data_IF_424254446085
#
_entry.id   IF_424254446085
#
_cell.length_a   1.000
_cell.length_b   1.000
_cell.length_c   1.000
_cell.angle_alpha   90.00
_cell.angle_beta   90.00
_cell.angle_gamma   90.00
#
_symmetry.space_group_name_H-M   'P 1'
#
loop_
_entity.id
_entity.type
_entity.pdbx_description
1 polymer ?
#
# COMPACT_ATOMS: atom_id res chain seq x y z
N UNK A 1 -47.73 -48.84 29.45
CA UNK A 1 -47.37 -47.43 29.90
C UNK A 1 -46.05 -46.84 29.79
N UNK A 2 -44.99 -47.72 30.26
CA UNK A 2 -43.41 -46.87 30.06
C UNK A 2 -43.02 -46.87 29.20
N UNK A 3 -43.25 -47.65 27.76
CA UNK A 3 -43.05 -47.69 26.39
C UNK A 3 -43.22 -46.63 25.79
N UNK A 4 -44.83 -46.25 26.15
CA UNK A 4 -45.47 -45.00 25.17
C UNK A 4 -44.99 -43.54 25.72
N UNK A 5 -44.85 -43.42 26.94
CA UNK A 5 -43.97 -42.21 27.37
C UNK A 5 -42.33 -42.06 26.82
N UNK A 6 -41.80 -43.17 26.54
CA UNK A 6 -40.25 -43.18 25.92
C UNK A 6 -40.45 -42.75 24.43
N UNK A 7 -41.83 -43.10 23.82
CA UNK A 7 -41.53 -42.82 22.12
C UNK A 7 -42.20 -41.65 22.21
N UNK A 8 -43.32 -40.87 23.13
CA UNK A 8 -43.38 -39.54 23.14
C UNK A 8 -42.22 -38.66 23.30
N UNK A 9 -41.46 -39.30 24.36
CA UNK A 9 -40.28 -37.94 24.48
C UNK A 9 -39.17 -37.71 23.73
N UNK A 10 -39.77 -38.97 22.64
CA UNK A 10 -37.96 -39.57 21.51
C UNK A 10 -38.99 -38.41 20.08
N UNK A 11 -40.23 -38.05 19.63
CA UNK A 11 -41.06 -37.11 19.17
C UNK A 11 -40.94 -35.90 19.46
N UNK A 12 -41.10 -35.60 20.40
CA UNK A 12 -40.70 -34.38 21.35
C UNK A 12 -39.32 -33.85 20.56
N UNK A 13 -38.70 -34.37 20.97
CA UNK A 13 -36.87 -33.63 21.14
C UNK A 13 -36.89 -33.70 19.37
N UNK A 14 -37.31 -34.80 18.77
CA UNK A 14 -36.92 -34.62 17.05
C UNK A 14 -38.08 -33.51 16.88
N UNK A 15 -39.12 -32.85 16.91
CA UNK A 15 -39.88 -31.90 16.61
C UNK A 15 -39.07 -30.98 17.34
N UNK A 16 -38.98 -30.51 18.30
CA UNK A 16 -37.78 -29.48 19.14
C UNK A 16 -37.04 -28.98 18.12
N UNK A 17 -35.52 -30.27 17.42
CA UNK A 17 -34.45 -30.08 16.65
C UNK A 17 -34.75 -29.89 15.34
N UNK A 18 -35.95 -29.87 14.88
CA UNK A 18 -36.26 -29.47 13.87
C UNK A 18 -36.50 -28.18 13.67
N UNK A 19 -36.95 -27.67 14.35
CA UNK A 19 -37.68 -26.55 14.91
C UNK A 19 -36.27 -25.28 15.06
N UNK A 20 -36.03 -26.11 15.66
CA UNK A 20 -34.36 -25.43 15.87
C UNK A 20 -33.11 -25.36 15.22
N UNK A 21 -33.15 -26.23 14.02
CA UNK A 21 -32.63 -26.49 12.35
C UNK A 21 -33.60 -25.16 11.71
N UNK A 22 -34.76 -25.22 11.82
CA UNK A 22 -35.26 -24.64 10.90
C UNK A 22 -35.13 -22.91 10.83
N UNK A 23 -35.34 -22.87 12.37
CA UNK A 23 -34.72 -21.08 12.96
C UNK A 23 -33.46 -20.80 12.29
N UNK A 24 -32.37 -21.77 12.22
CA UNK A 24 -30.96 -21.56 12.17
C UNK A 24 -31.23 -21.52 10.71
N UNK A 25 -31.46 -22.29 9.95
CA UNK A 25 -31.70 -21.89 7.72
C UNK A 25 -32.22 -20.77 8.13
N UNK A 26 -33.40 -20.62 8.47
CA UNK A 26 -34.43 -18.87 8.49
C UNK A 26 -33.65 -17.73 8.66
N UNK A 27 -32.39 -17.49 10.08
CA UNK A 27 -31.91 -16.72 10.47
C UNK A 27 -30.50 -16.41 9.64
N UNK A 28 -29.95 -17.92 9.23
CA UNK A 28 -28.84 -17.35 8.21
C UNK A 28 -29.45 -17.12 6.83
N UNK A 29 -30.32 -17.32 6.18
CA UNK A 29 -30.64 -17.07 5.08
C UNK A 29 -31.57 -15.14 4.91
N UNK A 30 -31.62 -15.07 6.07
CA UNK A 30 -31.86 -13.55 6.47
C UNK A 30 -30.87 -12.87 6.19
N UNK A 31 -29.55 -13.21 7.17
CA UNK A 31 -28.59 -12.84 7.23
C UNK A 31 -27.93 -12.57 6.02
N UNK A 32 -27.96 -13.50 5.06
CA UNK A 32 -27.31 -13.77 3.74
C UNK A 32 -27.81 -12.88 2.77
N UNK A 33 -29.49 -12.76 2.94
CA UNK A 33 -30.18 -11.54 2.22
C UNK A 33 -29.57 -10.56 2.81
N UNK A 34 -29.48 -10.05 4.05
CA UNK A 34 -28.96 -8.57 4.10
C UNK A 34 -27.60 -8.34 3.37
N UNK A 35 -26.71 -9.35 3.46
CA UNK A 35 -25.49 -9.07 2.84
C UNK A 35 -25.62 -9.02 1.46
N UNK A 36 -26.20 -9.73 0.83
CA UNK A 36 -26.38 -9.50 -1.06
C UNK A 36 -27.26 -7.93 -1.02
N UNK A 37 -28.12 -7.93 -0.21
CA UNK A 37 -28.81 -6.63 -0.62
C UNK A 37 -27.96 -5.24 -0.24
N UNK A 38 -26.45 -5.24 0.60
CA UNK A 38 -25.37 -4.46 0.93
C UNK A 38 -24.56 -4.33 -0.32
N UNK A 39 -24.59 -5.65 -0.86
CA UNK A 39 -22.96 -6.36 -1.58
C UNK A 39 -23.85 -5.45 -2.90
N UNK A 40 -24.77 -5.50 -2.95
CA UNK A 40 -25.15 -5.10 -5.02
C UNK A 40 -24.56 -3.43 -4.76
N UNK A 41 -25.50 -2.65 -4.25
CA UNK A 41 -24.89 -1.51 -4.21
C UNK A 41 -23.84 -1.28 -3.95
N UNK A 42 -22.96 -1.60 -2.93
CA UNK A 42 -21.43 -1.84 -3.08
C UNK A 42 -20.72 -1.13 -4.14
N UNK A 43 -21.06 -2.23 -5.09
CA UNK A 43 -20.14 -2.87 -6.31
C UNK A 43 -20.76 -1.47 -7.51
N UNK A 44 -21.62 -1.44 -7.48
CA UNK A 44 -22.15 -0.14 -8.32
C UNK A 44 -22.11 1.11 -7.47
N UNK A 45 -21.68 1.47 -6.19
CA UNK A 45 -20.98 2.99 -5.52
C UNK A 45 -19.13 2.78 -5.91
N UNK A 46 -18.85 1.44 -5.54
CA UNK A 46 -17.58 0.99 -6.37
C UNK A 46 -16.85 1.84 -7.32
N UNK A 47 -17.55 1.43 -8.32
CA UNK A 47 -17.27 1.41 -9.85
C UNK A 47 -17.45 3.41 -10.18
N UNK A 48 -18.59 3.43 -9.55
CA UNK A 48 -19.03 4.79 -9.42
C UNK A 48 -17.82 6.15 -8.55
N UNK A 49 -17.67 5.35 -8.00
CA UNK A 49 -16.19 6.43 -6.86
C UNK A 49 -15.28 6.05 -7.54
N UNK A 50 -14.55 4.91 -8.08
CA UNK A 50 -13.31 5.16 -9.02
C UNK A 50 -13.49 6.00 -10.05
N UNK A 51 -14.26 5.94 -11.08
CA UNK A 51 -14.96 6.72 -12.22
C UNK A 51 -14.51 8.65 -11.16
N UNK A 52 -15.12 8.74 -10.42
CA UNK A 52 -15.30 10.11 -9.61
C UNK A 52 -14.15 10.36 -9.00
N UNK A 53 -13.38 9.41 -9.13
CA UNK A 53 -11.88 10.37 -7.96
C UNK A 53 -10.70 9.85 -9.20
N UNK A 54 -11.27 9.37 -10.08
CA UNK A 54 -10.23 9.33 -11.41
C UNK A 54 -10.44 10.81 -12.01
N UNK A 55 -11.95 11.25 -12.36
CA UNK A 55 -11.52 12.96 -13.17
C UNK A 55 -11.42 13.86 -11.85
N UNK A 56 -11.59 13.74 -10.40
CA UNK A 56 -10.86 14.36 -9.44
C UNK A 56 -9.51 14.43 -9.33
N UNK A 57 -8.50 13.48 -9.92
CA UNK A 57 -7.19 13.48 -9.91
C UNK A 57 -6.91 14.44 -11.17
N UNK A 58 -7.83 14.08 -12.08
CA UNK A 58 -7.03 14.49 -13.10
C UNK A 58 -7.20 16.50 -12.70
N UNK A 59 -8.37 17.12 -12.71
CA UNK A 59 -8.40 18.37 -11.61
C UNK A 59 -7.43 18.60 -10.77
N UNK A 60 -7.33 17.45 -9.99
CA UNK A 60 -6.23 17.73 -8.92
C UNK A 60 -4.38 18.20 -9.34
N UNK A 61 -4.25 17.78 -10.26
CA UNK A 61 -2.80 17.54 -10.97
C UNK A 61 -3.13 18.91 -11.64
N UNK A 62 -3.80 19.17 -12.64
CA UNK A 62 -4.56 20.79 -13.39
C UNK A 62 -4.11 21.64 -12.33
N UNK A 63 -4.38 21.43 -11.21
CA UNK A 63 -4.29 22.64 -10.11
C UNK A 63 -3.00 22.71 -9.41
N UNK A 64 -2.70 21.41 -9.42
CA UNK A 64 -1.09 21.53 -9.02
C UNK A 64 -0.02 22.42 -10.19
N UNK A 65 -0.32 21.79 -11.23
CA UNK A 65 0.48 22.06 -12.20
C UNK A 65 0.27 23.69 -12.34
N UNK A 66 -0.98 24.12 -12.25
CA UNK A 66 -0.95 25.64 -12.50
C UNK A 66 -0.55 26.38 -11.36
N UNK A 67 -0.67 25.70 -9.79
CA UNK A 67 -0.17 26.44 -8.82
C UNK A 67 1.34 26.45 -8.97
N UNK A 68 2.13 25.59 -9.16
CA UNK A 68 3.38 25.51 -9.26
C UNK A 68 3.80 26.08 -10.13
N UNK A 69 3.58 26.22 -11.03
CA UNK A 69 3.96 27.65 -12.06
C UNK A 69 3.64 29.32 -11.78
N UNK A 70 2.75 29.21 -10.95
CA UNK A 70 2.04 30.46 -10.90
C UNK A 70 2.73 30.91 -9.09
N UNK A 71 3.29 29.95 -8.80
CA UNK A 71 3.84 30.65 -7.22
C UNK A 71 5.03 29.61 -6.91
N UNK A 72 6.35 30.11 -7.08
CA UNK A 72 7.63 29.41 -6.27
C UNK A 72 7.47 29.32 -5.20
N UNK A 73 6.49 29.25 -4.33
CA UNK A 73 6.64 29.13 -2.66
C UNK A 73 5.91 28.02 -2.62
N UNK A 74 4.59 28.16 -3.49
CA UNK A 74 3.51 26.59 -3.15
C UNK A 74 4.27 25.07 -2.67
N UNK A 75 3.66 24.58 -1.60
CA UNK A 75 4.31 23.19 -1.45
C UNK A 75 5.45 23.55 -0.81
N UNK A 76 6.52 24.61 -0.71
CA UNK A 76 7.61 25.21 -0.50
C UNK A 76 7.91 24.45 1.17
N UNK A 77 8.66 23.53 1.87
CA UNK A 77 8.85 23.16 2.98
C UNK A 77 9.93 23.52 3.88
N UNK A 78 9.72 23.76 4.73
CA UNK A 78 11.40 23.81 5.71
C UNK A 78 11.59 22.84 6.56
N UNK A 79 12.19 22.03 5.66
CA UNK A 79 12.74 20.50 6.09
C UNK A 79 12.96 20.38 7.48
N UNK A 80 14.03 21.51 7.73
CA UNK A 80 14.58 21.52 9.24
C UNK A 80 13.11 21.64 9.96
N UNK A 81 12.09 21.57 10.17
CA UNK A 81 11.15 22.13 11.45
C UNK A 81 11.10 20.84 11.54
N UNK A 82 10.44 19.78 10.49
CA UNK A 82 10.28 18.71 11.03
C UNK A 82 11.04 17.49 11.88
N UNK A 83 13.02 18.30 11.75
CA UNK A 83 13.70 17.15 12.41
C UNK A 83 13.46 17.44 14.47
N UNK A 84 13.26 16.49 15.03
CA UNK A 84 12.83 16.16 16.21
C UNK A 84 13.86 15.10 16.98
N UNK A 85 14.23 15.76 17.84
CA UNK A 85 15.24 15.03 19.18
C UNK A 85 16.80 14.82 18.57
N UNK A 86 17.04 15.05 17.20
CA UNK A 86 18.33 15.66 17.05
C UNK A 86 18.77 16.72 16.11
N UNK A 87 19.76 17.53 16.39
CA UNK A 87 20.15 18.77 15.10
C UNK A 87 20.12 18.45 13.95
N UNK A 88 20.00 19.38 13.11
CA UNK A 88 20.19 19.15 11.74
C UNK A 88 21.31 18.69 10.97
N UNK A 89 22.24 19.29 11.88
CA UNK A 89 23.36 18.96 11.45
C UNK A 89 24.00 16.82 11.31
N UNK A 90 23.38 16.50 12.78
CA UNK A 90 23.24 15.30 12.95
C UNK A 90 22.23 14.36 12.11
N UNK A 91 20.92 14.70 11.82
CA UNK A 91 20.29 13.54 10.95
C UNK A 91 20.83 13.64 9.49
N UNK A 92 21.28 14.85 8.65
CA UNK A 92 22.05 14.88 7.61
C UNK A 92 23.21 14.15 7.36
N UNK A 93 24.33 14.13 8.54
CA UNK A 93 25.57 13.38 8.37
C UNK A 93 24.84 11.70 9.01
N UNK A 94 24.02 11.40 9.46
CA UNK A 94 23.42 10.26 9.58
C UNK A 94 23.20 9.15 8.58
N UNK A 95 23.38 7.93 8.51
CA UNK A 95 23.57 7.24 7.34
C UNK A 95 21.74 6.86 7.24
N UNK A 96 21.19 6.74 6.70
CA UNK A 96 19.38 6.39 5.60
C UNK A 96 19.09 5.21 7.08
N UNK A 97 19.93 4.29 7.29
CA UNK A 97 18.75 3.08 8.47
C UNK A 97 19.19 3.72 9.73
N UNK A 98 19.56 4.97 10.23
CA UNK A 98 19.87 5.30 11.53
C UNK A 98 18.65 6.32 11.84
N UNK A 99 17.94 6.92 10.93
CA UNK A 99 16.85 7.86 11.17
C UNK A 99 15.71 7.28 10.76
N UNK A 100 14.68 7.69 11.65
CA UNK A 100 13.23 7.50 11.41
C UNK A 100 12.24 8.63 10.79
N UNK A 101 11.27 8.25 10.16
CA UNK A 101 10.30 8.72 9.19
C UNK A 101 9.20 8.64 9.95
N UNK A 102 8.26 9.87 10.10
CA UNK A 102 7.21 9.28 9.90
C UNK A 102 6.64 8.93 8.51
N UNK A 103 5.73 8.06 8.62
CA UNK A 103 4.67 7.24 7.72
C UNK A 103 3.42 7.27 7.69
N UNK A 104 2.85 7.08 6.57
CA UNK A 104 1.41 6.45 6.07
C UNK A 104 1.23 5.85 5.54
N UNK A 105 0.23 4.49 5.88
CA UNK A 105 -0.26 3.28 5.32
C UNK A 105 -1.44 3.78 4.69
N UNK A 106 -0.84 2.94 3.35
CA UNK A 106 -2.38 3.43 2.03
C UNK A 106 -2.45 4.99 2.22
N UNK A 107 -1.65 5.53 1.33
CA UNK A 107 -1.54 7.02 1.46
C UNK A 107 -2.21 7.28 0.24
N UNK A 108 -2.77 6.69 -0.27
CA UNK A 108 -4.08 7.84 -1.45
C UNK A 108 -5.25 7.48 -0.94
N UNK A 109 -5.76 6.87 -0.18
CA UNK A 109 -7.21 6.58 0.99
C UNK A 109 -7.78 7.36 1.45
N UNK A 110 -8.86 7.72 0.85
CA UNK A 110 -9.93 8.94 1.38
C UNK A 110 -10.58 8.69 1.70
N UNK A 111 -11.63 7.13 2.48
CA UNK A 111 -12.55 6.75 3.24
C UNK A 111 -12.87 5.68 2.76
N UNK A 112 -14.39 5.26 3.05
CA UNK A 112 -15.23 4.16 2.58
C UNK A 112 -16.11 4.78 1.73
N UNK A 113 -17.03 4.00 0.83
CA UNK A 113 -18.36 4.53 0.09
C UNK A 113 -18.97 4.20 1.42
N UNK A 114 -20.32 4.28 1.10
CA UNK A 114 -21.39 4.64 2.13
C UNK A 114 -22.22 2.74 1.67
N UNK A 115 -21.90 2.54 0.63
CA UNK A 115 -22.26 0.82 0.58
C UNK A 115 -21.20 0.10 1.24
N UNK A 116 -19.86 0.43 1.36
CA UNK A 116 -18.88 -0.66 2.44
C UNK A 116 -18.99 0.33 3.55
N UNK A 117 -19.02 1.05 4.02
CA UNK A 117 -19.31 1.45 5.14
C UNK A 117 -20.35 1.06 6.09
N UNK A 118 -21.84 0.63 5.50
CA UNK A 118 -22.73 -0.24 6.37
C UNK A 118 -21.91 -1.77 6.12
N UNK A 119 -21.16 -2.05 5.33
CA UNK A 119 -21.32 -3.88 5.29
C UNK A 119 -20.02 -3.93 6.36
N UNK A 120 -19.02 -2.88 6.82
CA UNK A 120 -18.13 -3.11 7.75
C UNK A 120 -18.41 -2.83 9.25
N UNK A 121 -19.09 -1.60 9.37
CA UNK A 121 -19.95 -1.45 10.84
C UNK A 121 -21.55 -1.58 10.92
N UNK A 122 -21.99 -2.82 9.82
CA UNK A 122 -23.35 -3.55 10.15
C UNK A 122 -22.85 -4.87 9.94
N UNK A 123 -23.05 -6.07 8.94
CA UNK A 123 -23.42 -7.50 9.26
C UNK A 123 -21.47 -7.68 9.29
N UNK A 124 -20.75 -7.22 9.04
CA UNK A 124 -19.14 -7.33 8.98
C UNK A 124 -18.62 -7.02 10.38
N UNK A 125 -18.93 -5.93 10.61
CA UNK A 125 -18.51 -5.36 12.34
C UNK A 125 -17.71 -6.43 12.82
N UNK A 126 -17.60 -7.14 13.65
CA UNK A 126 -17.28 -8.85 14.40
C UNK A 126 -16.02 -9.44 13.78
N UNK A 127 -15.76 -8.76 12.12
CA UNK A 127 -14.42 -9.40 11.56
C UNK A 127 -14.17 -8.19 10.84
N UNK A 128 -14.37 -7.21 10.60
CA UNK A 128 -13.86 -5.83 9.87
C UNK A 128 -13.27 -5.56 10.60
N UNK A 129 -13.59 -4.45 11.78
CA UNK A 129 -13.60 -4.22 12.71
C UNK A 129 -13.14 -2.30 12.23
N UNK A 130 -12.76 -1.34 13.18
CA UNK A 130 -12.45 -0.39 12.97
C UNK A 130 -11.28 -0.09 12.10
N UNK A 131 -10.62 -0.79 11.68
CA UNK A 131 -9.12 -1.27 11.20
C UNK A 131 -9.03 -0.31 9.99
N UNK A 132 -10.37 0.04 9.08
CA UNK A 132 -10.44 0.61 7.76
C UNK A 132 -10.41 1.78 8.05
N UNK A 133 -10.92 2.63 9.26
CA UNK A 133 -11.35 3.99 9.76
C UNK A 133 -10.70 4.91 9.44
N UNK A 134 -10.25 5.07 8.68
CA UNK A 134 -8.81 5.96 8.43
C UNK A 134 -8.75 6.67 6.99
N UNK A 135 -8.78 8.26 6.67
CA UNK A 135 -8.20 8.81 5.84
C UNK A 135 -7.10 9.62 5.82
N UNK A 136 -6.44 9.75 4.46
CA UNK A 136 -5.68 10.85 4.73
C UNK A 136 -6.03 11.84 3.30
N UNK A 137 -5.13 13.09 3.53
CA UNK A 137 -5.28 14.04 2.96
C UNK A 137 -4.46 13.51 1.68
N UNK A 138 -4.35 14.20 0.28
CA UNK A 138 -3.68 14.12 -0.65
C UNK A 138 -2.11 13.97 -0.72
N UNK A 139 -1.76 13.04 -1.78
CA UNK A 139 0.09 13.09 -1.07
C UNK A 139 0.78 14.98 -1.01
N UNK A 140 0.71 15.13 -1.85
CA UNK A 140 1.04 16.82 -1.70
C UNK A 140 1.07 17.05 0.01
N UNK A 141 -0.16 17.11 0.47
CA UNK A 141 -0.53 17.51 1.91
C UNK A 141 0.12 17.34 2.74
N UNK A 142 0.26 15.39 2.50
CA UNK A 142 0.81 14.72 3.44
C UNK A 142 2.25 15.07 3.86
N UNK A 143 3.35 15.27 2.24
CA UNK A 143 4.52 15.11 2.59
C UNK A 143 4.79 17.24 2.76
N UNK A 144 3.70 17.95 2.77
CA UNK A 144 4.14 19.00 2.98
C UNK A 144 4.03 18.96 5.05
N UNK A 145 3.42 17.95 5.40
CA UNK A 145 3.05 17.61 6.61
C UNK A 145 4.03 17.17 7.48
N UNK A 146 5.43 16.90 6.82
CA UNK A 146 6.35 16.12 7.48
C UNK A 146 6.66 14.60 7.10
N UNK A 147 5.60 13.69 6.31
CA UNK A 147 5.78 12.46 6.36
C UNK A 147 6.43 12.20 4.77
N UNK A 148 7.72 11.26 5.24
CA UNK A 148 8.70 11.23 4.34
C UNK A 148 9.08 9.53 3.92
N UNK A 149 7.56 8.61 4.30
CA UNK A 149 7.70 7.52 3.88
C UNK A 149 6.04 7.29 3.74
N UNK A 150 5.22 6.33 2.22
CA UNK A 150 4.28 6.26 1.90
C UNK A 150 3.94 5.41 1.25
N UNK A 151 2.85 4.58 1.33
CA UNK A 151 2.19 3.55 0.53
C UNK A 151 1.61 3.56 -0.21
N UNK A 152 1.97 2.83 -1.57
CA UNK A 152 1.13 2.95 -2.72
C UNK A 152 0.92 1.50 -3.40
N UNK A 153 -0.87 0.76 -3.39
CA UNK A 153 -0.45 0.11 -3.46
C UNK A 153 -0.99 0.14 -5.70
N UNK A 154 -0.67 -1.41 -6.28
CA UNK A 154 0.11 -0.98 -7.59
C UNK A 154 -1.00 -2.31 -7.93
N UNK A 155 -2.31 -2.14 -8.45
CA UNK A 155 -3.07 -2.87 -9.07
C UNK A 155 -2.94 -3.36 -10.81
N UNK A 156 -2.77 -4.27 -11.26
CA UNK A 156 -3.23 -4.38 -13.05
C UNK A 156 -4.38 -4.53 -13.11
N UNK A 157 -5.02 -3.63 -13.83
CA UNK A 157 -6.52 -3.34 -14.38
C UNK A 157 -6.68 -3.95 -15.80
N UNK A 158 -7.10 -4.50 -16.77
CA UNK A 158 -7.11 -5.02 -17.37
C UNK A 158 -8.04 -3.62 -18.07
N UNK A 159 -8.25 -3.01 -19.56
CA UNK A 159 -8.67 -2.03 -20.22
C UNK A 159 -9.59 -2.44 -21.60
N UNK A 160 -10.96 -1.70 -21.56
CA UNK A 160 -11.83 -2.40 -22.63
C UNK A 160 -10.62 -2.31 -24.42
N UNK A 161 -9.77 -1.86 -24.08
CA UNK A 161 -8.99 -2.32 -25.67
C UNK A 161 -8.06 -3.66 -25.36
N UNK A 162 -8.24 -4.08 -24.74
CA UNK A 162 -7.48 -5.12 -24.51
C UNK A 162 -5.94 -5.21 -23.79
N UNK A 163 -5.79 -3.84 -23.52
CA UNK A 163 -4.38 -3.96 -22.84
C UNK A 163 -4.55 -3.81 -21.25
N UNK A 164 -3.77 -2.87 -20.37
CA UNK A 164 -4.01 -3.31 -18.78
C UNK A 164 -3.56 -1.39 -18.72
N UNK A 165 -3.86 -1.19 -17.80
CA UNK A 165 -3.26 0.21 -16.51
C UNK A 165 -2.86 -0.38 -15.35
N UNK A 166 -2.35 0.58 -14.79
CA UNK A 166 -1.61 0.30 -12.76
C UNK A 166 -2.30 1.04 -12.45
N UNK A 167 -3.31 0.66 -11.66
CA UNK A 167 -4.35 1.78 -10.88
C UNK A 167 -3.93 1.75 -9.40
N UNK A 168 -4.18 2.83 -8.47
CA UNK A 168 -3.77 2.92 -7.09
C UNK A 168 -4.50 2.97 -6.16
N UNK A 169 -4.99 1.96 -5.77
CA UNK A 169 -6.59 1.45 -4.70
C UNK A 169 -6.29 0.22 -3.94
N UNK A 170 -6.85 0.33 -3.13
CA UNK A 170 -6.74 -0.92 -2.32
C UNK A 170 -7.58 -2.41 -2.70
N UNK A 171 -8.86 -1.94 -3.19
CA UNK A 171 -9.67 -2.83 -3.68
C UNK A 171 -10.71 -2.42 -4.55
N UNK A 172 -10.94 -2.92 -5.69
CA UNK A 172 -11.42 -2.27 -6.63
C UNK A 172 -12.96 -2.28 -6.69
N UNK A 173 -13.20 -3.55 -5.62
CA UNK A 173 -14.86 -3.47 -4.83
C UNK A 173 -15.41 -2.88 -3.59
N UNK A 174 -14.05 -2.71 -2.63
CA UNK A 174 -14.56 -2.28 -1.16
C UNK A 174 -14.40 -1.20 -1.04
N UNK A 175 -12.97 -0.86 -1.38
CA UNK A 175 -12.11 0.01 -1.37
C UNK A 175 -11.61 0.81 -2.60
N UNK A 176 -12.74 1.53 -3.05
CA UNK A 176 -12.22 1.94 -4.69
C UNK A 176 -11.78 3.52 -4.69
N UNK A 177 -12.11 4.65 -3.87
CA UNK A 177 -11.64 5.47 -3.75
C UNK A 177 -9.89 5.73 -3.37
N UNK A 178 -9.56 6.66 -3.99
CA UNK A 178 -8.01 6.81 -3.87
C UNK A 178 -7.90 8.26 -4.21
N UNK A 179 -6.38 9.27 -3.86
CA UNK A 179 -6.03 10.45 -4.49
C UNK A 179 -5.62 9.94 -5.66
N UNK A 180 -4.84 8.84 -5.83
CA UNK A 180 -3.91 8.48 -7.22
C UNK A 180 -4.44 7.13 -7.83
N UNK A 181 -5.68 7.09 -7.65
CA UNK A 181 -6.59 6.51 -9.11
C UNK A 181 -5.68 5.83 -9.78
N UNK A 182 -5.62 6.88 -10.94
CA UNK A 182 -4.07 6.79 -11.80
C UNK A 182 -2.75 6.52 -11.31
N UNK A 183 -1.94 5.65 -11.46
CA UNK A 183 -0.81 5.42 -10.35
C UNK A 183 0.11 6.45 -11.29
N UNK A 184 0.56 6.36 -12.27
CA UNK A 184 1.10 7.23 -13.35
C UNK A 184 1.34 8.63 -12.44
N UNK A 185 -0.29 9.16 -12.90
CA UNK A 185 -0.77 10.43 -11.95
C UNK A 185 0.03 10.66 -10.42
N UNK A 186 -0.43 9.66 -9.85
CA UNK A 186 0.12 9.64 -8.38
C UNK A 186 1.75 10.08 -8.39
N UNK A 187 2.80 9.42 -9.24
CA UNK A 187 3.59 9.44 -9.40
C UNK A 187 4.06 11.18 -9.62
N UNK A 188 3.33 11.64 -10.56
CA UNK A 188 3.67 13.03 -11.23
C UNK A 188 3.74 13.61 -9.97
N UNK A 189 2.44 13.72 -9.02
CA UNK A 189 2.15 14.36 -8.24
C UNK A 189 3.37 14.36 -7.15
N UNK A 190 3.91 13.27 -6.42
CA UNK A 190 4.94 13.07 -6.55
C UNK A 190 6.51 14.13 -6.49
N UNK A 191 6.65 13.57 -8.15
CA UNK A 191 7.58 14.01 -8.62
C UNK A 191 7.69 15.45 -8.43
N UNK A 192 6.53 16.83 -8.88
CA UNK A 192 6.18 18.05 -8.88
C UNK A 192 6.59 18.63 -7.22
N UNK A 193 5.91 17.47 -6.56
CA UNK A 193 7.24 17.99 -5.02
C UNK A 193 8.32 17.82 -5.01
N UNK A 194 8.78 16.94 -5.26
CA UNK A 194 10.38 16.56 -5.07
C UNK A 194 10.65 17.54 -5.75
N UNK A 195 10.64 18.58 -7.35
CA UNK A 195 10.95 19.37 -7.96
C UNK A 195 11.21 21.01 -7.14
N UNK A 196 10.11 21.31 -6.69
CA UNK A 196 9.74 22.24 -5.48
C UNK A 196 10.82 22.03 -4.36
N UNK A 197 11.01 20.74 -3.57
CA UNK A 197 11.90 20.80 -2.08
C UNK A 197 13.24 19.92 -2.81
N UNK A 198 14.36 20.42 -3.58
CA UNK A 198 15.01 19.71 -4.14
C UNK A 198 16.03 19.43 -3.18
N UNK A 199 15.94 19.95 -1.61
CA UNK A 199 16.75 19.30 -0.46
C UNK A 199 15.65 18.90 0.24
N UNK A 200 14.76 18.38 -0.04
CA UNK A 200 13.71 17.65 1.24
C UNK A 200 15.28 16.22 1.36
N UNK A 201 14.62 15.52 2.63
CA UNK A 201 14.83 14.37 3.04
C UNK A 201 14.29 13.58 1.97
N UNK A 202 15.05 12.20 1.80
CA UNK A 202 14.67 11.31 0.86
C UNK A 202 13.51 10.69 0.98
N UNK A 203 12.61 10.97 -0.25
CA UNK A 203 10.99 9.77 -0.11
C UNK A 203 12.02 8.40 0.09
N UNK A 204 10.74 7.75 0.90
CA UNK A 204 10.70 6.62 0.91
C UNK A 204 8.99 6.15 0.05
N UNK A 205 8.99 5.57 -0.74
CA UNK A 205 7.66 4.81 -0.91
C UNK A 205 7.37 3.55 -1.32
N UNK A 206 6.56 2.74 -0.23
CA UNK A 206 6.49 0.90 -0.18
C UNK A 206 5.39 1.14 -1.31
N UNK A 207 5.77 0.22 -2.36
CA UNK A 207 4.70 0.09 -3.57
C UNK A 207 4.30 -1.42 -3.07
N UNK A 208 2.92 -1.92 -2.87
CA UNK A 208 2.43 -3.43 -2.66
C UNK A 208 1.64 -4.02 -3.89
N UNK A 209 2.40 -4.64 -4.52
CA UNK A 209 1.56 -5.18 -5.95
C UNK A 209 -0.15 -5.63 -5.42
N UNK A 210 -0.95 -5.91 -6.05
CA UNK A 210 -1.97 -6.38 -5.44
C UNK A 210 -2.25 -7.52 -6.55
N UNK A 211 -3.33 -9.20 -6.54
CA UNK A 211 -3.98 -9.30 -7.13
C UNK A 211 -2.89 -10.74 -7.05
N UNK A 212 -1.85 -11.19 -6.49
CA UNK A 212 -0.95 -11.85 -6.09
C UNK A 212 -0.06 -12.26 -8.09
N UNK A 213 -0.31 -13.22 -8.58
CA UNK A 213 0.37 -13.70 -9.32
C UNK A 213 -0.30 -12.88 -10.92
N UNK A 214 -1.82 -12.11 -10.52
CA UNK A 214 -2.19 -11.28 -11.44
C UNK A 214 -1.13 -10.52 -11.87
N UNK A 215 -0.18 -9.43 -11.11
CA UNK A 215 0.76 -8.80 -11.18
C UNK A 215 2.06 -9.42 -11.44
N UNK A 216 2.27 -9.72 -12.85
CA UNK A 216 2.86 -10.11 -13.44
C UNK A 216 4.22 -9.40 -14.40
N UNK A 217 5.18 -10.47 -14.79
CA UNK A 217 6.32 -9.87 -15.93
C UNK A 217 5.96 -8.22 -16.31
N UNK A 218 4.76 -8.40 -17.12
CA UNK A 218 4.88 -7.25 -18.00
C UNK A 218 4.27 -6.13 -17.01
N UNK A 219 3.79 -6.66 -16.26
CA UNK A 219 2.94 -5.25 -15.05
C UNK A 219 4.06 -4.85 -14.46
N UNK A 220 5.29 -5.52 -13.68
CA UNK A 220 6.69 -4.89 -13.39
C UNK A 220 6.85 -3.96 -14.11
N UNK A 221 7.10 -4.69 -15.94
CA UNK A 221 7.85 -3.72 -16.99
C UNK A 221 7.34 -2.18 -16.87
N UNK A 222 6.23 -2.62 -16.98
CA UNK A 222 5.55 -1.03 -16.96
C UNK A 222 5.48 -0.46 -15.79
N UNK A 223 5.71 -0.89 -14.32
CA UNK A 223 5.77 -0.29 -13.54
C UNK A 223 7.14 0.43 -13.52
N UNK A 224 8.07 -0.34 -13.53
CA UNK A 224 9.51 0.17 -13.48
C UNK A 224 9.79 1.29 -14.34
N UNK A 225 8.80 1.20 -15.55
CA UNK A 225 9.44 2.24 -17.00
C UNK A 225 8.23 3.55 -16.19
N UNK A 226 7.63 3.63 -16.07
CA UNK A 226 7.14 4.72 -15.21
C UNK A 226 7.64 5.34 -13.89
N UNK A 227 8.64 4.44 -13.25
CA UNK A 227 9.43 5.03 -11.98
C UNK A 227 10.56 5.87 -12.97
N UNK A 228 10.99 5.01 -14.06
CA UNK A 228 11.83 6.10 -14.91
C UNK A 228 11.69 6.54 -15.74
N UNK A 229 10.89 6.42 -16.59
CA UNK A 229 10.54 8.28 -16.92
C UNK A 229 9.82 9.13 -15.88
N UNK A 230 9.21 8.80 -14.87
CA UNK A 230 9.18 10.08 -13.82
C UNK A 230 10.43 10.88 -13.24
N UNK A 231 10.70 9.80 -12.55
CA UNK A 231 11.75 10.35 -11.18
C UNK A 231 13.29 10.23 -12.21
N UNK A 232 13.80 9.85 -13.04
CA UNK A 232 14.74 9.78 -13.60
C UNK A 232 16.41 9.87 -12.59
N UNK A 233 17.09 11.11 -12.60
CA UNK A 233 18.34 11.10 -11.51
C UNK A 233 17.58 11.15 -10.12
N UNK A 234 16.36 11.61 -9.70
CA UNK A 234 15.92 11.33 -8.59
C UNK A 234 15.79 10.14 -7.83
N UNK A 235 15.64 8.73 -9.04
CA UNK A 235 15.18 7.56 -8.47
C UNK A 235 16.67 6.84 -8.40
N UNK A 236 16.61 6.44 -7.00
CA UNK A 236 17.35 5.18 -6.38
C UNK A 236 17.49 4.11 -6.51
N UNK A 237 17.68 3.21 -7.65
CA UNK A 237 17.31 1.78 -7.99
C UNK A 237 18.64 1.25 -6.96
N UNK A 238 18.06 -0.26 -7.12
CA UNK A 238 19.43 -1.46 -6.60
C UNK A 238 20.69 -0.64 -7.20
N UNK A 239 20.84 -0.72 -8.62
CA UNK A 239 22.37 -0.31 -8.85
C UNK A 239 22.80 0.70 -8.28
N UNK A 240 22.31 1.67 -7.97
CA UNK A 240 22.65 3.09 -7.59
C UNK A 240 23.19 2.80 -6.21
N UNK A 241 22.06 2.17 -5.42
CA UNK A 241 22.40 1.96 -4.13
C UNK A 241 23.78 1.23 -3.55
N UNK A 242 23.88 -0.01 -4.33
CA UNK A 242 24.94 -1.13 -4.24
C UNK A 242 26.16 -0.71 -4.74
N UNK A 243 26.38 0.20 -5.66
CA UNK A 243 27.37 0.58 -5.67
C UNK A 243 28.71 0.20 -6.39
N UNK A 244 29.08 -0.32 -5.75
CA UNK A 244 30.79 -1.51 -5.77
C UNK A 244 30.20 -2.83 -5.05
N UNK A 245 29.32 -3.20 -4.44
CA UNK A 245 28.54 -4.40 -4.14
C UNK A 245 27.74 -5.24 -5.01
N UNK A 246 27.96 -6.56 -4.77
CA UNK A 246 27.55 -7.39 -6.06
C UNK A 246 25.83 -7.87 -5.25
N UNK A 247 25.70 -7.61 -4.19
CA UNK A 247 24.46 -8.10 -3.28
C UNK A 247 24.24 -6.88 -2.13
N UNK A 248 22.87 -7.05 -1.41
CA UNK A 248 22.69 -6.04 -0.26
C UNK A 248 22.60 -6.94 0.84
N UNK A 249 23.53 -8.46 0.70
CA UNK A 249 23.62 -9.14 2.26
C UNK A 249 25.29 -8.16 2.22
N UNK A 250 26.11 -8.18 1.60
CA UNK A 250 27.59 -7.30 1.41
C UNK A 250 27.50 -6.36 2.15
N UNK A 251 26.44 -5.36 1.00
CA UNK A 251 26.12 -3.95 1.50
C UNK A 251 25.45 -3.28 2.95
N UNK A 252 24.80 -4.45 3.68
CA UNK A 252 24.69 -4.93 4.63
C UNK A 252 25.36 -4.61 5.85
N UNK A 253 26.36 -5.77 5.73
CA UNK A 253 27.29 -6.33 6.63
C UNK A 253 28.39 -5.19 6.50
N UNK A 254 28.61 -4.71 6.08
CA UNK A 254 29.60 -3.54 5.30
C UNK A 254 29.04 -1.87 6.28
N UNK A 255 27.79 -1.69 6.24
CA UNK A 255 26.78 -0.78 6.67
C UNK A 255 27.29 0.59 5.92
N UNK A 256 27.16 -0.25 4.35
CA UNK A 256 27.32 0.64 3.58
C UNK A 256 26.16 2.20 2.89
N UNK A 257 25.05 1.96 3.56
CA UNK A 257 24.03 3.13 3.64
C UNK A 257 24.55 4.12 3.62
N UNK A 258 23.98 4.96 2.29
CA UNK A 258 24.52 6.37 2.17
C UNK A 258 23.90 7.38 3.44
N UNK A 259 24.40 8.38 3.26
CA UNK A 259 24.14 9.56 4.52
C UNK A 259 22.88 10.24 3.76
N UNK A 260 22.11 10.94 4.97
CA UNK A 260 20.88 11.57 4.77
C UNK A 260 21.24 12.65 3.82
N UNK A 261 22.75 13.77 3.88
CA UNK A 261 23.29 14.64 2.86
C UNK A 261 23.07 14.31 1.63
N UNK A 262 23.71 13.48 1.41
CA UNK A 262 23.76 12.40 -0.02
C UNK A 262 22.55 12.20 -0.85
N UNK A 263 21.59 12.03 0.11
CA UNK A 263 20.20 11.33 -0.73
C UNK A 263 19.10 12.66 -0.65
N UNK A 264 19.93 14.23 -0.35
CA UNK A 264 18.22 14.91 -0.64
C UNK A 264 17.56 15.58 -1.91
N UNK A 265 16.75 15.45 -2.09
CA UNK A 265 16.08 15.61 -2.64
C UNK A 265 15.94 14.03 -3.80
N UNK A 266 15.96 12.76 -3.45
CA UNK A 266 16.05 11.74 -4.06
C UNK A 266 14.78 11.03 -3.28
N UNK A 267 14.80 9.72 -4.15
CA UNK A 267 13.46 8.94 -3.77
C UNK A 267 13.46 6.91 -4.08
N UNK A 268 13.19 6.78 -3.43
CA UNK A 268 13.43 4.96 -3.17
C UNK A 268 12.20 4.48 -3.44
N UNK A 269 11.88 3.98 -3.60
CA UNK A 269 10.50 2.81 -4.32
C UNK A 269 11.39 1.35 -3.01
N UNK A 270 10.37 0.57 -3.03
CA UNK A 270 10.46 -0.29 -2.14
C UNK A 270 9.23 -1.33 -2.38
N UNK A 271 10.07 -2.47 -3.45
CA UNK A 271 8.86 -3.51 -3.74
C UNK A 271 8.35 -4.22 -2.23
N UNK A 272 7.31 -3.99 -1.91
CA UNK A 272 6.63 -5.03 -0.59
C UNK A 272 6.33 -6.56 -0.97
N UNK A 273 7.34 -7.30 -0.17
CA UNK A 273 7.13 -8.82 -0.30
C UNK A 273 5.86 -9.43 -0.37
N UNK A 274 5.21 -9.47 -1.90
CA UNK A 274 4.01 -10.30 -2.16
C UNK A 274 4.09 -11.64 -2.88
N UNK A 275 2.95 -12.34 -2.84
CA UNK A 275 3.26 -13.72 -3.76
C UNK A 275 4.03 -13.14 -5.65
N UNK A 276 4.29 -12.30 -5.75
CA UNK A 276 5.00 -11.83 -7.51
C UNK A 276 6.42 -11.78 -6.98
N UNK A 277 7.22 -12.07 -5.73
CA UNK A 277 8.48 -11.56 -5.37
C UNK A 277 9.18 -12.22 -6.27
N UNK A 278 9.41 -13.37 -6.38
CA UNK A 278 9.74 -14.54 -7.41
C UNK A 278 9.97 -14.13 -8.66
N UNK A 279 8.43 -13.84 -9.35
CA UNK A 279 8.81 -12.79 -10.59
C UNK A 279 9.44 -11.85 -10.89
N UNK A 280 9.50 -11.26 -9.62
CA UNK A 280 10.29 -9.62 -9.94
C UNK A 280 11.81 -9.61 -9.97
N UNK A 281 11.76 -10.43 -8.99
CA UNK A 281 13.72 -11.24 -9.17
C UNK A 281 14.17 -12.29 -10.32
N UNK A 282 13.32 -13.16 -10.81
CA UNK A 282 13.67 -13.54 -12.28
C UNK A 282 13.48 -12.56 -13.29
N UNK A 283 13.17 -11.47 -13.67
CA UNK A 283 12.87 -10.25 -14.52
C UNK A 283 14.46 -9.85 -14.00
N UNK A 284 15.15 -9.52 -13.40
CA UNK A 284 16.75 -8.70 -13.27
C UNK A 284 17.16 -9.54 -12.18
N UNK A 285 17.87 -10.81 -12.22
CA UNK A 285 18.57 -11.52 -11.02
C UNK A 285 19.38 -10.70 -10.48
N UNK A 286 20.41 -9.63 -11.09
CA UNK A 286 21.17 -9.37 -11.18
C UNK A 286 21.46 -7.87 -10.25
N UNK A 287 19.86 -7.61 -10.21
CA UNK A 287 19.13 -5.89 -9.78
C UNK A 287 19.87 -5.17 -10.68
N UNK A 288 20.09 -5.04 -11.99
CA UNK A 288 20.92 -4.08 -12.75
C UNK A 288 20.03 -3.06 -13.42
N UNK A 289 18.73 -3.69 -14.02
CA UNK A 289 17.90 -2.91 -14.29
C UNK A 289 16.37 -2.44 -13.35
N UNK A 290 16.47 -2.99 -12.39
CA UNK A 290 15.23 -2.51 -11.80
C UNK A 290 14.92 -1.34 -10.95
N UNK A 291 13.88 -0.67 -11.41
CA UNK A 291 13.53 0.45 -10.49
C UNK A 291 13.13 0.21 -8.93
N UNK A 292 13.02 -0.97 -8.14
CA UNK A 292 12.48 -0.88 -7.04
C UNK A 292 13.56 -1.87 -6.25
N UNK A 293 13.90 -1.40 -4.87
CA UNK A 293 14.39 -1.92 -4.19
C UNK A 293 13.37 -3.06 -3.66
N UNK A 294 13.53 -4.12 -3.24
CA UNK A 294 13.30 -5.32 -1.86
C UNK A 294 13.00 -4.52 -0.73
N UNK A 295 11.64 -4.54 -0.36
CA UNK A 295 11.82 -4.88 1.16
C UNK A 295 11.21 -6.45 1.47
N UNK A 296 11.49 -7.14 2.34
CA UNK A 296 10.57 -8.13 2.83
C UNK A 296 10.27 -8.48 4.11
N UNK A 297 9.42 -9.18 4.16
CA UNK A 297 8.78 -9.40 5.31
C UNK A 297 9.63 -10.35 6.70
N UNK A 298 9.27 -9.53 7.56
CA UNK A 298 10.17 -10.17 8.60
C UNK A 298 9.95 -11.70 8.67
N UNK A 299 8.86 -12.24 8.68
CA UNK A 299 8.56 -14.11 8.59
C UNK A 299 9.10 -14.69 7.24
N UNK A 300 9.34 -13.85 6.46
CA UNK A 300 9.91 -14.67 5.32
C UNK A 300 11.20 -14.41 5.68
N UNK A 301 11.86 -13.67 6.03
CA UNK A 301 13.65 -13.41 7.12
C UNK A 301 13.41 -14.67 7.21
N UNK A 302 13.03 -15.11 8.57
CA UNK A 302 12.76 -16.32 9.23
C UNK A 302 12.90 -17.52 8.82
N UNK A 303 12.09 -17.58 7.58
CA UNK A 303 11.64 -18.82 7.10
C UNK A 303 12.58 -18.94 5.89
N UNK A 304 12.58 -18.04 5.34
CA UNK A 304 13.20 -18.14 3.76
C UNK A 304 14.45 -17.38 3.52
N UNK A 305 15.53 -16.71 4.60
CA UNK A 305 16.13 -15.76 4.49
C UNK A 305 17.55 -16.00 3.57
N UNK A 306 17.99 -17.04 3.25
CA UNK A 306 19.15 -17.48 2.74
C UNK A 306 18.66 -17.39 1.23
N UNK A 307 17.34 -17.64 0.30
CA UNK A 307 17.13 -17.52 -1.09
C UNK A 307 17.03 -15.95 -0.86
N UNK A 308 16.49 -15.29 -0.29
CA UNK A 308 16.22 -13.49 -0.60
C UNK A 308 17.04 -12.44 0.01
N UNK A 309 17.42 -12.82 0.79
CA UNK A 309 18.15 -11.71 1.51
C UNK A 309 19.31 -11.44 0.82
N UNK A 310 20.08 -11.63 -0.17
CA UNK A 310 20.42 -11.13 -1.31
C UNK A 310 20.25 -9.61 -1.62
N UNK A 311 18.85 -10.00 -1.86
CA UNK A 311 17.57 -9.22 -3.00
C UNK A 311 17.67 -7.95 -2.27
N UNK A 312 17.51 -8.23 -0.92
CA UNK A 312 16.92 -7.19 0.50
C UNK A 312 17.40 -5.85 0.56
N UNK A 313 16.91 -4.76 -0.04
CA UNK A 313 17.56 -3.35 0.76
C UNK A 313 17.28 -3.59 2.55
N UNK A 314 15.72 -3.82 2.69
CA UNK A 314 15.23 -3.34 4.12
C UNK A 314 13.90 -4.98 4.52
N UNK A 315 13.52 -4.69 6.06
CA UNK A 315 12.87 -5.41 6.39
C UNK A 315 11.56 -4.74 6.81
N UNK A 316 10.27 -5.37 6.38
CA UNK A 316 9.12 -4.79 6.69
C UNK A 316 8.41 -5.60 8.29
N UNK A 317 8.45 -5.32 8.79
CA UNK A 317 7.37 -5.57 10.64
C UNK A 317 6.22 -5.13 10.41
N UNK A 318 5.39 -5.79 9.36
CA UNK A 318 3.98 -5.60 9.34
C UNK A 318 3.27 -5.99 10.53
N UNK A 319 3.77 -6.44 11.82
CA UNK A 319 2.63 -6.59 13.04
C UNK A 319 4.06 -6.39 13.84
N UNK A 320 3.96 -5.09 14.19
CA UNK A 320 4.80 -4.77 15.32
C UNK A 320 4.59 -4.87 17.00
N UNK A 321 3.24 -4.77 16.76
CA UNK A 321 2.77 -4.92 18.19
C UNK A 321 3.08 -6.57 19.10
N UNK A 322 3.19 -7.54 17.44
CA UNK A 322 3.39 -9.08 17.92
C UNK A 322 5.16 -9.03 17.82
N UNK A 323 5.58 -8.36 17.62
CA UNK A 323 7.40 -8.08 17.58
C UNK A 323 8.11 -7.09 17.99
N UNK A 324 7.21 -6.87 19.20
CA UNK A 324 8.04 -5.52 19.99
C UNK A 324 8.84 -5.94 20.56
N UNK A 325 10.21 -6.84 20.78
CA UNK A 325 11.70 -7.49 21.05
C UNK A 325 12.31 -7.17 20.07
N UNK A 326 12.03 -6.93 18.90
CA UNK A 326 12.37 -6.66 17.67
C UNK A 326 12.35 -5.01 16.83
N UNK A 327 12.26 -4.73 17.27
CA UNK A 327 11.71 -3.19 17.51
C UNK A 327 12.34 -2.37 18.26
#
# INVERSE_FOLDING_TARGET
MADDKKEGSKKEKSRAAKWVLALFVWGFSAYFLICLSAFIPTTIEAHHAEETWREWQKGYIDFLETSYAADSDFSKVNEESFITGATVADVYSARLNEIRYLASHNSYKVGLTQGTEYLYHGPFAAFMGKQFDYVYDTITEQLNMGIRSIELDANKVATADGGFEIRCLHSSLLESKSTAVDFKKGLHEIDMWLERNPDSLPLIVLVEPKGGKKFDEEAFDALDGMLFDVFGDKLLTPKKLLGEYDNFDDFRADNAYPTVETLKGKIIFLLHEKASLDTYIARDPDMQKSAMNIALEYKTVMKKGEKYSKYAFTVIINEASKHKDRI
#
